data_IF_470503149960
#
_entry.id   IF_470503149960
#
_cell.length_a   1.000
_cell.length_b   1.000
_cell.length_c   1.000
_cell.angle_alpha   90.00
_cell.angle_beta   90.00
_cell.angle_gamma   90.00
#
_symmetry.space_group_name_H-M   'P 1'
#
loop_
_entity.id
_entity.type
_entity.pdbx_description
1 polymer ?
#
# COMPACT_ATOMS: atom_id res chain seq x y z
N UNK A 1 1.30 8.94 23.68
CA UNK A 1 -0.22 8.21 23.86
C UNK A 1 0.08 7.78 22.28
N UNK A 2 0.09 8.94 21.55
CA UNK A 2 -0.24 8.32 19.78
C UNK A 2 1.12 7.09 19.12
N UNK A 3 2.51 7.48 20.18
CA UNK A 3 3.44 7.05 19.01
C UNK A 3 3.65 5.27 19.17
N UNK A 4 2.92 5.10 20.56
CA UNK A 4 3.03 3.66 21.34
C UNK A 4 1.72 2.85 20.10
N UNK A 5 0.77 3.55 19.81
CA UNK A 5 -0.03 2.92 19.04
C UNK A 5 -0.30 2.77 17.39
N UNK A 6 1.35 3.19 16.87
CA UNK A 6 1.70 3.27 16.04
C UNK A 6 2.92 1.87 15.81
N UNK A 7 3.32 1.39 17.18
CA UNK A 7 4.54 0.57 16.87
C UNK A 7 3.45 -1.34 17.03
N UNK A 8 2.19 -1.20 17.66
CA UNK A 8 1.75 -2.47 17.95
C UNK A 8 2.06 -3.11 17.14
N UNK A 9 2.91 -4.22 16.94
CA UNK A 9 2.37 -5.14 15.65
C UNK A 9 1.39 -6.17 15.59
N UNK A 10 0.71 -5.73 14.36
CA UNK A 10 -0.71 -6.31 14.38
C UNK A 10 -1.00 -7.50 14.23
N UNK A 11 -0.12 -8.48 14.65
CA UNK A 11 0.34 -10.10 14.79
C UNK A 11 -0.28 -9.53 16.41
N UNK A 12 -1.65 -10.20 16.98
CA UNK A 12 -1.41 -11.47 18.35
C UNK A 12 -0.78 -11.01 19.21
N UNK A 13 -0.39 -9.54 19.78
CA UNK A 13 0.63 -9.36 21.23
C UNK A 13 -0.85 -9.53 21.90
N UNK A 14 0.01 -10.26 23.03
CA UNK A 14 -0.89 -9.95 24.58
C UNK A 14 -1.74 -8.91 24.94
N UNK A 15 -1.30 -7.79 24.33
CA UNK A 15 -1.58 -6.90 24.60
C UNK A 15 -3.11 -6.31 23.71
N UNK A 16 -2.63 -6.34 22.73
CA UNK A 16 -4.33 -6.31 21.98
C UNK A 16 -5.22 -7.48 22.09
N UNK A 17 -4.83 -8.34 22.12
CA UNK A 17 -6.08 -9.67 22.71
C UNK A 17 -6.56 -9.05 24.02
N UNK A 18 -5.78 -8.66 24.59
CA UNK A 18 -6.41 -8.34 25.98
C UNK A 18 -7.24 -6.58 25.89
N UNK A 19 -6.74 -6.06 25.35
CA UNK A 19 -7.82 -4.92 24.80
C UNK A 19 -9.17 -5.34 24.42
N UNK A 20 -8.99 -6.05 23.40
CA UNK A 20 -10.23 -6.49 22.44
C UNK A 20 -10.87 -7.75 23.30
N UNK A 21 -10.43 -8.60 24.54
CA UNK A 21 -11.07 -9.40 25.22
C UNK A 21 -11.90 -8.48 26.37
N UNK A 22 -11.46 -7.70 27.32
CA UNK A 22 -11.57 -7.47 28.71
C UNK A 22 -12.74 -5.50 28.23
N UNK A 23 -11.80 -5.40 27.46
CA UNK A 23 -12.85 -4.01 27.23
C UNK A 23 -14.52 -3.99 26.71
N UNK A 24 -15.13 -2.88 27.35
CA UNK A 24 -16.56 -3.04 26.90
C UNK A 24 -16.80 -2.35 25.64
N UNK A 25 -18.37 -2.74 25.03
CA UNK A 25 -18.19 -2.17 23.42
C UNK A 25 -17.94 -1.16 23.30
N UNK A 26 -18.14 0.66 23.93
CA UNK A 26 -17.54 1.45 23.63
C UNK A 26 -15.79 1.64 23.98
N UNK A 27 -15.68 0.63 24.69
CA UNK A 27 -13.99 0.60 24.73
C UNK A 27 -13.42 0.36 23.39
N UNK A 28 -14.48 -0.76 22.82
CA UNK A 28 -13.55 -2.01 22.02
C UNK A 28 -13.62 -0.71 20.84
N UNK A 29 -14.97 -0.28 20.35
CA UNK A 29 -14.71 0.71 19.04
C UNK A 29 -14.24 1.87 19.20
N UNK A 30 -14.00 2.17 20.00
CA UNK A 30 -12.55 3.64 20.75
C UNK A 30 -11.52 2.81 20.10
N UNK A 31 -10.75 1.57 21.01
CA UNK A 31 -9.63 0.69 20.43
C UNK A 31 -9.77 0.22 18.89
N UNK A 32 -10.86 -0.19 18.37
CA UNK A 32 -10.81 -0.31 16.91
C UNK A 32 -10.69 0.97 15.99
N UNK A 33 -10.93 1.89 16.36
CA UNK A 33 -11.03 3.50 15.68
C UNK A 33 -9.69 4.01 15.73
N UNK A 34 -8.88 3.85 17.02
CA UNK A 34 -7.19 4.38 16.75
C UNK A 34 -6.39 3.10 16.36
N UNK A 35 -6.93 2.15 16.22
CA UNK A 35 -6.00 0.80 15.58
C UNK A 35 -6.01 0.86 14.31
N UNK A 36 -7.62 1.89 13.61
CA UNK A 36 -7.53 1.48 12.36
C UNK A 36 -6.81 2.45 11.60
N UNK A 37 -5.97 3.65 12.35
CA UNK A 37 -5.00 4.02 11.65
C UNK A 37 -3.51 3.44 11.32
N UNK A 38 -3.61 2.61 12.31
CA UNK A 38 -2.09 1.39 12.02
C UNK A 38 -2.04 0.12 11.32
N UNK A 39 -3.40 0.02 10.72
CA UNK A 39 -3.47 -1.12 10.04
C UNK A 39 -2.98 -0.75 8.48
N UNK A 40 -2.49 -1.77 8.03
CA UNK A 40 -2.33 -1.62 7.30
C UNK A 40 -3.88 -2.11 6.07
N UNK A 41 -4.54 -1.78 4.41
CA UNK A 41 -5.11 -2.36 3.73
C UNK A 41 -4.83 -2.12 2.37
N UNK A 42 -5.50 -2.71 2.04
CA UNK A 42 -5.50 -2.76 0.35
C UNK A 42 -6.29 -1.52 -0.56
N UNK A 43 -5.75 -0.99 -0.96
CA UNK A 43 -6.23 0.19 -1.02
C UNK A 43 -6.49 0.68 -2.94
N UNK A 44 -7.37 0.75 -3.51
CA UNK A 44 -7.73 0.74 -5.28
C UNK A 44 -7.49 2.22 -5.63
N UNK A 45 -6.45 2.43 -6.27
CA UNK A 45 -6.20 3.99 -7.07
C UNK A 45 -7.35 4.12 -7.63
N UNK A 46 -8.06 3.22 -8.87
CA UNK A 46 -8.81 3.43 -9.22
C UNK A 46 -10.19 2.65 -8.46
N UNK A 47 -11.06 3.21 -7.64
CA UNK A 47 -11.92 2.71 -7.30
C UNK A 47 -12.61 1.41 -8.01
N UNK A 48 -12.77 0.27 -7.70
CA UNK A 48 -13.79 -0.67 -8.21
C UNK A 48 -14.95 -0.57 -8.86
N UNK A 49 -16.00 0.71 -7.86
CA UNK A 49 -16.97 0.95 -8.40
C UNK A 49 -17.21 2.28 -9.65
N UNK A 50 -15.81 2.65 -10.01
CA UNK A 50 -15.51 3.17 -10.91
C UNK A 50 -14.83 2.47 -11.94
N UNK A 51 -14.74 1.04 -12.07
CA UNK A 51 -13.79 0.31 -13.16
C UNK A 51 -12.62 0.09 -12.79
N UNK A 52 -12.33 0.38 -11.54
CA UNK A 52 -11.25 -0.22 -11.30
C UNK A 52 -10.67 -1.64 -11.44
N UNK A 53 -9.53 -2.21 -11.22
CA UNK A 53 -9.35 -3.81 -11.71
C UNK A 53 -8.49 -4.35 -10.23
N UNK A 54 -8.82 -5.05 -10.01
CA UNK A 54 -8.12 -6.20 -9.27
C UNK A 54 -6.66 -6.38 -9.47
N UNK A 55 -5.91 -5.53 -9.53
CA UNK A 55 -4.56 -6.06 -9.93
C UNK A 55 -3.42 -4.97 -9.19
N UNK A 56 -2.58 -5.52 -9.12
CA UNK A 56 -1.28 -4.88 -8.29
C UNK A 56 -0.46 -3.35 -9.10
N UNK A 57 -1.50 -3.46 -10.59
CA UNK A 57 -1.05 -1.90 -10.44
C UNK A 57 -2.04 -0.51 -10.45
N UNK A 58 -3.59 -1.17 -10.05
CA UNK A 58 -4.23 -0.27 -9.08
C UNK A 58 -4.26 -0.81 -7.61
N UNK A 59 -2.95 -1.21 -6.85
CA UNK A 59 -3.23 -1.40 -5.60
C UNK A 59 -2.39 -0.40 -5.21
N UNK A 60 -2.51 0.06 -3.64
CA UNK A 60 -1.69 0.39 -2.98
C UNK A 60 -1.74 0.23 -1.35
N UNK A 61 -1.09 -0.07 -0.38
CA UNK A 61 -1.21 -0.03 0.95
C UNK A 61 -1.93 1.29 1.37
N UNK A 62 -3.07 1.61 2.22
CA UNK A 62 -3.18 2.54 2.60
C UNK A 62 -3.84 2.30 4.58
N UNK A 63 -3.93 3.11 4.78
CA UNK A 63 -4.53 3.04 6.65
C UNK A 63 -6.02 2.49 6.09
N UNK A 64 -6.47 1.50 7.23
CA UNK A 64 -7.54 1.15 7.55
C UNK A 64 -8.77 2.39 7.36
N UNK A 65 -8.23 3.11 8.41
CA UNK A 65 -9.18 4.39 8.62
C UNK A 65 -9.22 5.59 6.65
N UNK A 66 -7.62 5.93 6.51
CA UNK A 66 -7.80 6.54 5.30
C UNK A 66 -8.20 5.85 3.82
N UNK A 67 -8.71 4.63 4.25
CA UNK A 67 -9.58 3.38 3.14
C UNK A 67 -11.09 3.80 3.44
N UNK A 68 -11.16 3.84 4.74
CA UNK A 68 -12.35 3.83 4.82
C UNK A 68 -13.47 5.43 4.78
N UNK A 69 -12.15 6.21 5.06
CA UNK A 69 -12.54 8.01 4.78
C UNK A 69 -13.13 8.34 3.47
N UNK A 70 -11.78 7.60 2.55
CA UNK A 70 -11.98 8.00 1.11
C UNK A 70 -13.26 6.87 0.20
N UNK A 71 -13.48 5.95 0.87
CA UNK A 71 -14.44 5.56 0.01
C UNK A 71 -14.39 4.83 -1.24
N UNK A 72 -15.95 5.36 -2.04
CA UNK A 72 -15.89 5.43 -3.27
C UNK A 72 -15.17 6.64 -4.36
N UNK A 73 -14.53 7.78 -3.30
CA UNK A 73 -14.03 8.97 -3.85
C UNK A 73 -13.39 8.87 -4.80
N UNK A 74 -12.78 9.43 -5.80
CA UNK A 74 -11.83 9.54 -6.52
C UNK A 74 -10.62 9.93 -5.95
N UNK A 75 -9.13 9.45 -6.42
CA UNK A 75 -8.45 10.03 -5.56
C UNK A 75 -7.97 11.10 -6.14
N UNK A 76 -8.60 12.03 -6.84
CA UNK A 76 -7.90 13.56 -7.14
C UNK A 76 -8.79 14.59 -6.24
N UNK A 77 -10.10 13.68 -5.98
CA UNK A 77 -11.11 14.93 -5.05
C UNK A 77 -10.39 14.25 -3.99
N UNK A 78 -9.97 12.74 -3.28
CA UNK A 78 -9.47 12.95 -1.75
C UNK A 78 -8.20 13.93 -1.93
N UNK A 79 -7.18 13.99 -2.35
CA UNK A 79 -6.02 14.95 -2.88
C UNK A 79 -6.76 16.42 -2.01
N UNK A 80 -7.65 17.02 -2.78
CA UNK A 80 -8.11 18.59 -2.65
C UNK A 80 -8.54 18.06 -0.99
N UNK A 81 -8.92 17.44 -0.32
CA UNK A 81 -9.85 17.19 0.78
C UNK A 81 -7.95 16.62 1.94
N UNK A 82 -7.75 16.48 1.18
CA UNK A 82 -6.21 15.53 1.94
C UNK A 82 -4.80 15.48 1.51
N UNK A 83 -4.15 17.11 1.50
CA UNK A 83 -2.99 17.58 0.67
C UNK A 83 -1.79 16.92 0.61
N UNK A 84 -1.86 16.22 2.17
CA UNK A 84 -0.78 15.36 2.18
C UNK A 84 -0.48 13.73 1.27
N UNK A 85 -1.63 13.47 0.88
CA UNK A 85 -2.11 12.12 -0.09
C UNK A 85 -0.66 11.97 -1.24
N UNK A 86 0.07 12.69 -2.05
CA UNK A 86 1.04 12.82 -2.91
C UNK A 86 2.08 12.47 -2.18
N UNK A 87 2.97 13.14 -1.05
CA UNK A 87 4.09 12.86 -0.12
C UNK A 87 3.26 12.02 0.70
N UNK A 88 2.66 11.21 0.72
CA UNK A 88 2.46 9.76 1.57
C UNK A 88 2.89 9.02 0.72
N UNK A 89 2.25 8.95 -0.91
CA UNK A 89 2.64 7.82 -1.94
C UNK A 89 3.66 7.76 -2.20
N UNK A 90 4.51 8.99 -2.18
CA UNK A 90 5.94 9.55 -2.40
C UNK A 90 7.01 8.55 -1.59
N UNK A 91 6.61 8.71 -0.27
CA UNK A 91 6.67 7.92 0.65
C UNK A 91 6.77 6.52 1.00
N UNK A 92 5.48 6.18 0.33
CA UNK A 92 5.16 4.41 0.03
C UNK A 92 5.93 3.99 -0.87
N UNK A 93 6.22 4.79 -2.27
CA UNK A 93 7.00 3.66 -3.21
C UNK A 93 8.24 3.99 -2.99
N UNK A 94 9.03 4.78 -2.37
CA UNK A 94 10.40 4.95 -1.69
C UNK A 94 10.93 3.36 -1.02
N UNK A 95 9.89 3.22 0.06
CA UNK A 95 9.82 1.79 1.06
C UNK A 95 9.98 0.19 -0.56
N UNK A 96 9.21 0.47 -1.19
CA UNK A 96 8.82 -0.32 -1.85
C UNK A 96 10.28 -0.34 -3.07
N UNK A 97 10.70 0.74 -3.09
CA UNK A 97 11.88 1.03 -4.00
C UNK A 97 12.95 0.28 -3.35
N UNK A 98 13.36 0.72 -1.61
CA UNK A 98 14.45 0.05 -1.04
C UNK A 98 14.39 -1.31 -0.65
N UNK A 99 13.18 -1.73 -0.93
CA UNK A 99 12.88 -3.35 -0.55
C UNK A 99 13.10 -4.17 -1.68
N UNK A 100 12.93 -3.59 -3.32
CA UNK A 100 13.45 -3.87 -3.94
C UNK A 100 14.24 -4.32 -4.55
N UNK A 101 15.16 -2.71 -4.44
CA UNK A 101 16.62 -2.69 -4.59
C UNK A 101 17.71 -3.75 -3.94
N UNK A 102 16.85 -4.20 -2.75
CA UNK A 102 17.99 -5.12 -1.27
C UNK A 102 17.31 -6.43 -1.73
N UNK A 103 16.59 -6.80 -2.96
CA UNK A 103 16.41 -7.83 -3.16
C UNK A 103 14.98 -8.53 -3.15
N UNK A 104 14.06 -8.07 -2.51
CA UNK A 104 12.71 -7.87 -2.15
C UNK A 104 12.10 -7.87 -3.31
N UNK A 105 10.63 -8.84 -3.00
CA UNK A 105 9.69 -8.88 -3.95
C UNK A 105 10.01 -8.97 -5.48
N UNK A 106 10.59 -10.16 -5.19
CA UNK A 106 11.13 -10.89 -6.58
C UNK A 106 9.97 -10.97 -7.47
N UNK A 107 10.23 -10.63 -8.60
CA UNK A 107 8.64 -10.77 -9.30
C UNK A 107 8.12 -9.99 -9.81
N UNK A 108 7.78 -9.02 -8.79
CA UNK A 108 7.51 -7.54 -8.65
C UNK A 108 7.93 -6.13 -9.15
N UNK A 109 9.09 -6.37 -9.48
CA UNK A 109 9.86 -5.58 -10.08
C UNK A 109 9.53 -4.21 -11.36
N UNK A 110 8.44 -4.63 -11.71
CA UNK A 110 8.00 -3.36 -12.24
C UNK A 110 6.75 -2.80 -11.69
N UNK A 111 6.75 -3.31 -10.49
CA UNK A 111 5.20 -2.62 -9.73
C UNK A 111 5.86 -0.84 -9.59
N UNK A 112 6.81 -0.45 -9.06
CA UNK A 112 7.24 0.97 -8.90
C UNK A 112 6.85 1.64 -10.41
N UNK A 113 6.93 1.11 -11.47
CA UNK A 113 6.19 2.14 -12.84
C UNK A 113 4.80 1.60 -13.10
N UNK A 114 4.19 0.98 -12.71
CA UNK A 114 3.25 0.36 -12.99
C UNK A 114 2.59 1.61 -11.65
N UNK A 115 2.25 1.65 -10.79
CA UNK A 115 1.45 2.59 -9.82
C UNK A 115 1.64 3.73 -10.28
N UNK A 116 3.02 3.90 -10.65
CA UNK A 116 3.31 5.66 -10.98
C UNK A 116 2.52 6.22 -12.12
N UNK A 117 2.04 5.45 -12.92
CA UNK A 117 1.46 5.50 -14.31
C UNK A 117 0.12 5.27 -13.81
N UNK A 118 -0.76 4.46 -12.93
CA UNK A 118 -1.90 4.33 -12.27
C UNK A 118 -1.87 5.88 -11.51
N UNK A 119 -1.40 6.00 -10.75
CA UNK A 119 -1.33 7.28 -9.86
C UNK A 119 -1.22 8.83 -10.56
N UNK A 120 -0.78 8.88 -11.70
CA UNK A 120 -0.59 9.97 -12.65
C UNK A 120 -1.68 10.21 -13.35
N UNK A 121 -1.95 8.96 -13.78
CA UNK A 121 -3.47 8.95 -14.76
C UNK A 121 -4.75 9.03 -13.60
N UNK A 122 -4.59 8.31 -12.78
CA UNK A 122 -6.39 9.06 -11.96
C UNK A 122 -6.37 9.87 -11.01
N UNK A 123 -4.78 10.82 -10.72
CA UNK A 123 -4.63 11.85 -9.87
C UNK A 123 -4.17 12.50 -9.79
N UNK A 124 -3.59 12.88 -11.76
CA UNK A 124 -1.90 13.88 -11.64
C UNK A 124 -0.66 13.42 -10.58
N UNK A 125 -0.68 12.64 -10.00
CA UNK A 125 0.49 12.13 -8.83
C UNK A 125 1.63 11.94 -9.44
N UNK A 126 2.97 12.49 -9.78
CA UNK A 126 4.36 12.61 -10.37
C UNK A 126 4.88 11.61 -9.52
N UNK A 127 5.30 10.47 -9.13
CA UNK A 127 6.46 10.17 -8.25
C UNK A 127 8.18 10.11 -8.75
N UNK A 128 8.78 10.53 -7.87
CA UNK A 128 9.98 10.37 -8.06
C UNK A 128 10.36 8.89 -8.32
N UNK A 129 11.08 8.42 -9.13
CA UNK A 129 11.87 6.96 -9.29
C UNK A 129 13.40 7.15 -9.64
N UNK A 130 13.79 8.21 -9.20
CA UNK A 130 15.45 7.60 -9.44
C UNK A 130 16.16 7.45 -8.49
N UNK A 131 15.47 6.94 -7.31
CA UNK A 131 16.06 6.23 -6.52
C UNK A 131 16.50 4.35 -6.52
N UNK A 132 15.33 4.21 -7.67
CA UNK A 132 14.98 2.76 -8.22
C UNK A 132 16.57 2.06 -9.19
N UNK A 133 16.99 1.36 -8.82
CA UNK A 133 18.35 0.78 -9.26
C UNK A 133 18.16 0.55 -11.50
N UNK A 134 16.44 -0.08 -11.46
CA UNK A 134 16.23 -0.94 -12.91
C UNK A 134 15.63 0.45 -13.65
N UNK A 135 15.85 0.53 -14.93
CA UNK A 135 14.99 1.12 -15.88
C UNK A 135 13.75 -0.02 -15.65
N UNK A 136 12.41 0.77 -16.10
CA UNK A 136 11.23 -0.09 -16.65
C UNK A 136 11.34 -1.13 -17.51
N UNK A 137 12.52 -1.30 -18.64
CA UNK A 137 12.85 -2.50 -19.62
C UNK A 137 13.92 -3.30 -18.69
N UNK A 138 15.08 -3.48 -17.62
CA UNK A 138 15.29 -3.98 -16.65
C UNK A 138 14.35 -4.53 -15.53
N UNK A 139 13.53 -3.80 -15.57
CA UNK A 139 12.75 -4.53 -14.63
C UNK A 139 11.67 -5.62 -14.91
N UNK A 140 11.14 -5.21 -16.25
CA UNK A 140 10.36 -6.02 -16.92
C UNK A 140 11.03 -7.46 -17.43
N UNK A 141 12.26 -7.56 -17.50
CA UNK A 141 13.45 -8.70 -18.03
C UNK A 141 13.49 -9.36 -16.57
N UNK A 142 13.79 -8.71 -15.27
CA UNK A 142 13.68 -9.23 -14.05
C UNK A 142 12.59 -10.49 -14.09
N UNK A 143 11.16 -9.66 -13.93
CA UNK A 143 10.10 -10.30 -13.87
C UNK A 143 9.71 -11.34 -14.92
N UNK A 144 10.06 -11.47 -16.14
CA UNK A 144 10.34 -12.31 -17.28
C UNK A 144 10.95 -13.56 -16.92
N UNK A 145 12.26 -13.48 -16.33
CA UNK A 145 13.55 -14.52 -16.21
C UNK A 145 12.84 -14.75 -14.50
N UNK A 146 12.49 -14.25 -13.60
CA UNK A 146 11.75 -14.65 -12.20
C UNK A 146 10.84 -15.99 -12.51
N UNK A 147 9.90 -15.36 -13.82
CA UNK A 147 8.77 -16.29 -13.51
C UNK A 147 8.89 -17.87 -14.78
N UNK A 148 9.93 -17.48 -15.90
CA UNK A 148 10.79 -18.88 -16.30
C UNK A 148 11.48 -19.42 -15.36
N UNK A 149 12.39 -18.95 -14.24
CA UNK A 149 12.90 -20.26 -13.79
C UNK A 149 11.96 -20.74 -12.51
N UNK A 150 11.28 -19.92 -12.36
CA UNK A 150 9.87 -21.02 -11.01
C UNK A 150 9.52 -22.02 -11.57
N UNK A 151 9.25 -21.79 -13.65
CA UNK A 151 8.27 -22.79 -14.33
C UNK A 151 9.09 -23.88 -15.08
N UNK A 152 10.59 -23.78 -14.70
CA UNK A 152 11.95 -24.96 -15.38
C UNK A 152 12.17 -26.12 -13.87
N UNK A 153 11.74 -25.29 -12.46
CA UNK A 153 11.62 -25.94 -11.47
C UNK A 153 10.76 -27.09 -11.48
N UNK A 154 9.72 -26.71 -11.89
CA UNK A 154 8.12 -27.61 -11.53
C UNK A 154 8.55 -28.76 -12.38
N UNK A 155 9.56 -28.85 -13.77
CA UNK A 155 9.25 -29.95 -14.27
C UNK A 155 10.77 -30.91 -13.89
#
# INVERSE_FOLDING_TARGET
>A
MYDRAIYLPTSSSSENAFVVKYADRSQREIAKRLLRASLATIEHVKPESKGGENSLDNFMLASANANSTRSNMPLQKFIERFPSVPKNCQKYIHQIITIINKGGLRGEETYPYKISKTLKKEAGIELDLSEYKYTEEQAKNKVKQFFQKKFNRQK
#
